data_IF_669321292576
#
_entry.id   IF_669321292576
#
_cell.length_a   1.000
_cell.length_b   1.000
_cell.length_c   1.000
_cell.angle_alpha   90.00
_cell.angle_beta   90.00
_cell.angle_gamma   90.00
#
_symmetry.space_group_name_H-M   'P 1'
#
loop_
_entity.id
_entity.type
_entity.pdbx_description
1 polymer ?
#
# COMPACT_ATOMS: atom_id res chain seq x y z
N UNK A 1 -61.51 -13.61 -49.13
CA UNK A 1 -60.65 -14.35 -48.56
C UNK A 1 -59.40 -13.51 -48.89
N UNK A 2 -59.43 -12.43 -50.17
CA UNK A 2 -57.96 -11.89 -50.03
C UNK A 2 -57.75 -10.48 -48.78
N UNK A 3 -58.74 -9.73 -48.27
CA UNK A 3 -58.88 -9.17 -46.51
C UNK A 3 -58.20 -10.01 -45.56
N UNK A 4 -58.45 -11.23 -45.44
CA UNK A 4 -58.01 -11.96 -44.31
C UNK A 4 -56.10 -12.47 -44.77
N UNK A 5 -56.16 -12.62 -46.16
CA UNK A 5 -54.32 -12.70 -46.28
C UNK A 5 -53.47 -11.40 -46.31
N UNK A 6 -54.34 -9.91 -46.35
CA UNK A 6 -53.72 -8.87 -46.25
C UNK A 6 -53.50 -8.65 -44.91
N UNK A 7 -54.61 -9.36 -43.79
CA UNK A 7 -54.18 -8.67 -42.35
C UNK A 7 -53.37 -9.55 -41.63
N UNK A 8 -53.34 -11.16 -42.13
CA UNK A 8 -52.15 -12.15 -41.72
C UNK A 8 -50.75 -11.84 -41.94
N UNK A 9 -50.55 -10.94 -43.40
CA UNK A 9 -49.36 -10.35 -43.71
C UNK A 9 -48.90 -8.95 -42.87
N UNK A 10 -49.55 -8.33 -42.63
CA UNK A 10 -49.71 -7.22 -41.69
C UNK A 10 -49.78 -7.11 -40.15
N UNK A 11 -50.29 -8.42 -39.96
CA UNK A 11 -50.20 -9.05 -38.28
C UNK A 11 -48.60 -9.70 -38.29
N UNK A 12 -48.22 -10.33 -39.28
CA UNK A 12 -46.78 -11.05 -39.39
C UNK A 12 -45.69 -9.94 -39.11
N UNK A 13 -45.89 -8.65 -39.89
CA UNK A 13 -44.92 -7.83 -40.33
C UNK A 13 -44.63 -6.99 -38.73
N UNK A 14 -46.18 -6.77 -38.10
CA UNK A 14 -45.95 -5.75 -37.20
C UNK A 14 -45.25 -6.57 -35.95
N UNK A 15 -45.24 -8.16 -35.64
CA UNK A 15 -44.71 -8.90 -35.02
C UNK A 15 -43.08 -8.73 -35.23
N UNK A 16 -42.69 -8.70 -36.44
CA UNK A 16 -41.62 -8.85 -36.87
C UNK A 16 -40.80 -7.76 -36.83
N UNK A 17 -42.04 -5.62 -37.07
CA UNK A 17 -40.67 -4.88 -36.48
C UNK A 17 -40.86 -4.76 -34.28
N UNK A 18 -41.99 -5.48 -34.03
CA UNK A 18 -41.50 -5.08 -32.84
C UNK A 18 -40.44 -6.14 -32.43
N UNK A 19 -40.49 -7.34 -32.88
CA UNK A 19 -39.42 -8.19 -32.27
C UNK A 19 -37.73 -7.56 -32.81
N UNK A 20 -37.86 -6.85 -33.66
CA UNK A 20 -36.15 -5.98 -34.41
C UNK A 20 -36.04 -5.02 -33.70
N UNK A 21 -37.61 -4.23 -33.10
CA UNK A 21 -37.11 -3.27 -32.03
C UNK A 21 -36.73 -3.79 -31.06
N UNK A 22 -37.54 -4.59 -30.76
CA UNK A 22 -37.05 -5.34 -28.63
C UNK A 22 -35.40 -5.14 -29.00
N UNK A 23 -35.26 -6.63 -30.02
CA UNK A 23 -33.63 -6.94 -30.54
C UNK A 23 -32.97 -5.88 -30.37
N UNK A 24 -33.32 -4.37 -31.26
CA UNK A 24 -32.35 -3.14 -31.29
C UNK A 24 -32.25 -2.48 -29.97
N UNK A 25 -33.12 -2.43 -29.22
CA UNK A 25 -33.30 -1.83 -27.86
C UNK A 25 -32.11 -2.28 -26.98
N UNK A 26 -32.65 -3.97 -26.98
CA UNK A 26 -31.96 -4.86 -26.24
C UNK A 26 -30.18 -4.95 -26.38
N UNK A 27 -29.87 -5.09 -27.81
CA UNK A 27 -28.17 -4.78 -28.12
C UNK A 27 -27.65 -3.58 -27.87
N UNK A 28 -28.18 -2.56 -27.84
CA UNK A 28 -27.61 -1.07 -27.91
C UNK A 28 -28.10 -0.09 -26.15
N UNK A 29 -29.02 -0.90 -25.36
CA UNK A 29 -29.13 -0.24 -24.09
C UNK A 29 -28.78 -1.23 -22.60
N UNK A 30 -28.46 -2.36 -23.06
CA UNK A 30 -28.15 -3.59 -22.17
C UNK A 30 -26.34 -3.06 -21.81
N UNK A 31 -26.82 -3.23 -20.31
CA UNK A 31 -24.99 -2.41 -20.43
C UNK A 31 -24.21 -3.35 -20.14
N UNK A 32 -23.54 -3.87 -20.98
CA UNK A 32 -22.37 -5.13 -20.91
C UNK A 32 -21.25 -4.67 -22.09
N UNK A 33 -20.14 -5.00 -21.82
CA UNK A 33 -18.94 -4.78 -22.56
C UNK A 33 -18.10 -6.41 -22.63
N UNK A 34 -17.26 -6.11 -23.84
CA UNK A 34 -16.24 -7.28 -23.87
C UNK A 34 -15.14 -6.79 -23.32
N UNK A 35 -14.68 -5.38 -23.45
CA UNK A 35 -13.56 -5.14 -22.69
C UNK A 35 -13.68 -4.31 -21.09
N UNK A 36 -13.47 -5.86 -20.40
CA UNK A 36 -12.98 -6.28 -18.77
C UNK A 36 -12.02 -6.41 -18.77
N UNK A 37 -11.06 -5.96 -17.99
CA UNK A 37 -10.04 -6.53 -17.58
C UNK A 37 -9.76 -7.34 -15.94
N UNK A 38 -9.81 -8.15 -15.93
CA UNK A 38 -9.27 -8.79 -14.42
C UNK A 38 -7.80 -8.04 -13.93
N UNK A 39 -8.14 -7.32 -12.47
CA UNK A 39 -7.41 -6.58 -12.15
C UNK A 39 -6.82 -7.79 -10.81
N UNK A 40 -5.40 -7.13 -9.99
CA UNK A 40 -5.32 -7.56 -8.83
C UNK A 40 -4.63 -6.51 -8.61
N UNK A 41 -4.51 -6.05 -6.75
CA UNK A 41 -3.60 -5.26 -6.40
C UNK A 41 -2.48 -5.42 -6.48
N UNK A 42 -1.11 -4.86 -6.94
CA UNK A 42 0.62 -5.29 -6.63
C UNK A 42 1.15 -4.59 -5.63
N UNK A 43 1.31 -5.20 -5.10
CA UNK A 43 2.26 -4.19 -4.07
C UNK A 43 4.14 -4.97 -4.33
N UNK A 44 4.67 -3.36 -4.52
CA UNK A 44 6.18 -3.43 -4.67
C UNK A 44 6.84 -3.73 -3.68
N UNK A 45 8.06 -5.08 -3.67
CA UNK A 45 8.48 -5.07 -2.25
C UNK A 45 9.91 -4.44 -2.32
N UNK A 46 9.75 -3.56 -1.29
CA UNK A 46 10.69 -2.94 -1.11
C UNK A 46 11.63 -2.46 0.04
N UNK A 47 13.13 -3.34 0.03
CA UNK A 47 13.35 -3.16 1.18
C UNK A 47 13.84 -1.69 2.02
N UNK A 48 13.60 -1.97 2.85
CA UNK A 48 13.90 -0.58 4.62
C UNK A 48 15.43 -0.25 4.36
N UNK A 49 16.13 -1.44 4.43
CA UNK A 49 17.68 -0.93 4.40
C UNK A 49 18.66 -1.55 2.80
N UNK A 50 19.76 -1.01 2.71
CA UNK A 50 20.13 -1.41 1.91
C UNK A 50 21.31 -2.43 1.88
N UNK A 51 21.71 -3.29 0.84
CA UNK A 51 22.77 -4.25 1.21
C UNK A 51 22.92 -5.36 0.05
N UNK A 52 23.46 -5.99 0.20
CA UNK A 52 23.70 -7.32 -0.82
C UNK A 52 22.47 -8.37 -0.67
N UNK A 53 22.00 -8.74 -1.57
CA UNK A 53 21.32 -10.04 -1.07
C UNK A 53 21.72 -11.46 -1.10
N UNK A 54 21.73 -11.94 0.39
CA UNK A 54 22.50 -13.25 0.80
C UNK A 54 22.10 -14.56 0.23
N UNK A 55 20.64 -14.54 0.64
CA UNK A 55 19.26 -15.73 0.42
C UNK A 55 18.40 -15.07 -0.40
N UNK A 56 17.42 -15.61 -1.43
CA UNK A 56 16.57 -15.53 -1.64
C UNK A 56 15.19 -16.50 -1.88
N UNK A 57 14.58 -16.84 -0.74
CA UNK A 57 13.76 -18.12 -0.66
C UNK A 57 12.50 -18.36 -1.34
N UNK A 58 12.28 -17.05 -2.36
CA UNK A 58 11.19 -17.71 -3.32
C UNK A 58 11.42 -17.76 -4.86
N UNK A 59 10.64 -18.18 -5.35
CA UNK A 59 11.02 -18.36 -6.86
C UNK A 59 9.49 -17.69 -7.38
N UNK A 60 9.99 -17.16 -9.07
CA UNK A 60 8.91 -16.37 -9.98
C UNK A 60 7.47 -17.18 -9.42
N UNK A 61 6.41 -16.71 -9.59
CA UNK A 61 4.82 -17.12 -9.75
C UNK A 61 4.94 -18.28 -8.53
N UNK A 62 5.53 -18.08 -7.12
CA UNK A 62 5.80 -18.62 -6.03
C UNK A 62 4.59 -18.03 -4.94
N UNK A 63 3.62 -18.81 -4.93
CA UNK A 63 2.61 -18.43 -3.71
C UNK A 63 3.17 -18.14 -2.15
N UNK A 64 3.03 -17.14 -1.43
CA UNK A 64 3.53 -17.00 -0.13
C UNK A 64 2.54 -16.39 0.49
N UNK A 65 2.66 -16.79 2.00
CA UNK A 65 1.75 -16.20 2.85
C UNK A 65 2.17 -14.39 3.74
N UNK A 66 1.60 -13.93 4.17
CA UNK A 66 1.99 -12.96 4.66
C UNK A 66 2.95 -13.69 6.06
N UNK A 67 3.92 -12.71 5.82
CA UNK A 67 4.94 -12.72 7.24
C UNK A 67 5.83 -13.99 6.70
N UNK A 68 5.97 -14.61 5.59
CA UNK A 68 6.98 -15.15 5.05
C UNK A 68 8.18 -14.72 4.70
N UNK A 69 9.32 -15.48 4.98
CA UNK A 69 10.70 -14.30 4.82
C UNK A 69 10.95 -14.84 3.06
N UNK A 70 11.01 -13.66 2.24
CA UNK A 70 11.22 -13.52 1.19
C UNK A 70 12.53 -13.64 0.16
N UNK A 71 13.65 -12.86 1.24
CA UNK A 71 15.25 -12.76 1.06
C UNK A 71 15.52 -11.98 2.41
N UNK A 72 16.77 -12.26 2.22
CA UNK A 72 17.65 -11.83 2.94
C UNK A 72 19.20 -10.94 2.85
N UNK A 73 19.13 -9.75 3.34
CA UNK A 73 20.20 -8.60 2.78
C UNK A 73 21.27 -8.86 4.05
N UNK A 74 22.31 -8.55 3.75
CA UNK A 74 23.67 -8.81 4.23
C UNK A 74 23.22 -7.94 5.62
N UNK A 75 23.37 -8.84 6.65
CA UNK A 75 23.25 -8.06 8.00
C UNK A 75 24.35 -7.81 8.75
N UNK A 76 25.45 -7.90 8.55
CA UNK A 76 27.04 -7.80 8.58
C UNK A 76 27.01 -5.97 9.29
N UNK A 77 27.01 -5.19 8.51
CA UNK A 77 27.33 -4.28 8.59
C UNK A 77 26.13 -3.39 10.48
N UNK A 78 24.93 -3.92 10.12
CA UNK A 78 23.75 -3.78 10.95
C UNK A 78 24.10 -4.45 12.17
N UNK A 79 24.39 -5.50 12.48
CA UNK A 79 25.01 -6.11 13.64
C UNK A 79 26.43 -5.15 14.50
N UNK A 80 27.22 -4.76 13.48
CA UNK A 80 28.32 -3.82 13.47
C UNK A 80 27.49 -2.69 14.59
N UNK A 81 26.72 -2.06 13.73
CA UNK A 81 26.08 -1.13 13.92
C UNK A 81 25.27 -1.08 15.66
N UNK A 82 24.56 -2.68 15.81
CA UNK A 82 23.67 -2.72 17.03
C UNK A 82 25.23 -2.51 18.14
N UNK A 83 26.42 -3.34 18.30
CA UNK A 83 27.32 -3.33 18.84
C UNK A 83 28.00 -2.15 19.39
N UNK A 84 28.05 -1.57 18.22
CA UNK A 84 28.55 0.07 18.50
C UNK A 84 27.37 1.05 19.69
N UNK A 85 26.35 0.76 19.41
CA UNK A 85 25.29 1.54 19.69
C UNK A 85 25.02 0.89 21.16
N UNK A 86 25.42 -0.55 21.29
CA UNK A 86 25.51 -1.03 22.56
C UNK A 86 26.08 -0.55 24.00
N UNK A 87 27.95 -0.27 23.34
CA UNK A 87 28.89 0.20 23.61
C UNK A 87 29.08 1.64 24.08
N UNK A 88 28.07 2.52 23.25
CA UNK A 88 27.73 3.43 23.49
C UNK A 88 26.77 3.72 24.68
N UNK A 89 25.44 3.01 24.34
CA UNK A 89 24.37 2.98 25.89
C UNK A 89 25.70 2.62 27.21
N UNK A 90 26.29 1.69 26.96
CA UNK A 90 27.40 1.17 27.98
C UNK A 90 28.12 2.25 28.73
N UNK A 91 28.31 3.40 27.94
CA UNK A 91 29.39 4.33 28.42
C UNK A 91 28.57 5.52 28.81
N UNK A 92 27.63 5.59 28.17
CA UNK A 92 26.20 6.44 28.82
C UNK A 92 25.88 6.24 30.34
N UNK A 93 25.61 5.16 30.60
CA UNK A 93 25.44 4.28 32.02
C UNK A 93 26.31 4.49 32.91
N UNK A 94 27.57 4.71 32.84
CA UNK A 94 28.57 4.53 33.31
C UNK A 94 29.02 6.32 33.66
N UNK A 95 28.89 6.94 32.44
CA UNK A 95 28.47 8.75 33.38
C UNK A 95 27.66 8.79 34.21
N UNK A 96 26.15 7.83 34.21
CA UNK A 96 25.06 8.52 35.14
C UNK A 96 25.65 7.85 36.51
N UNK A 97 26.53 6.77 36.43
CA UNK A 97 26.82 6.00 37.36
C UNK A 97 27.91 6.90 38.37
N UNK A 98 28.61 7.55 37.79
CA UNK A 98 29.71 8.81 38.28
C UNK A 98 29.23 9.94 38.61
N UNK A 99 28.32 10.98 37.83
CA UNK A 99 27.23 11.63 38.25
C UNK A 99 26.66 11.57 39.59
N UNK A 100 26.11 9.75 39.84
CA UNK A 100 25.50 9.69 40.72
C UNK A 100 25.94 9.39 42.07
N UNK A 101 27.59 9.20 41.93
CA UNK A 101 28.45 8.89 42.83
C UNK A 101 28.43 10.32 43.57
N UNK A 102 28.87 11.47 42.65
CA UNK A 102 28.77 12.70 42.88
C UNK A 102 27.85 13.41 43.25
N UNK A 103 27.09 12.93 42.93
CA UNK A 103 25.50 14.02 43.86
C UNK A 103 25.66 13.52 45.08
N UNK A 104 25.90 11.89 45.14
CA UNK A 104 25.46 11.18 46.69
C UNK A 104 26.63 12.08 47.40
N UNK A 105 27.68 12.77 47.02
CA UNK A 105 29.14 12.93 47.86
C UNK A 105 28.64 14.50 48.21
N UNK A 106 28.02 15.05 47.26
CA UNK A 106 27.66 16.45 47.29
C UNK A 106 26.42 16.89 48.82
N UNK A 107 25.14 15.44 47.85
CA UNK A 107 24.35 15.48 49.44
C UNK A 107 24.85 15.54 50.50
N UNK A 108 25.77 14.25 50.79
CA UNK A 108 25.98 13.99 52.48
C UNK A 108 26.84 15.10 52.64
N UNK A 109 27.58 15.77 52.15
CA UNK A 109 28.27 17.18 52.74
C UNK A 109 27.68 18.02 52.70
N UNK A 110 26.26 18.46 52.24
CA UNK A 110 25.21 19.51 52.26
C UNK A 110 24.30 18.90 53.41
N UNK A 111 24.15 17.66 53.88
CA UNK A 111 23.51 17.49 55.40
C UNK A 111 24.38 17.50 56.27
N UNK A 112 25.92 17.58 56.29
CA UNK A 112 26.85 17.52 57.20
C UNK A 112 27.01 18.83 57.69
N UNK A 113 26.75 19.71 56.70
CA UNK A 113 26.94 21.47 57.05
C UNK A 113 26.06 22.10 57.35
N UNK A 114 24.67 21.24 56.49
CA UNK A 114 23.53 22.31 57.77
C UNK A 114 22.90 21.05 59.31
N UNK A 115 23.77 20.78 59.70
CA UNK A 115 23.72 19.41 60.89
C UNK A 115 24.64 20.44 61.75
N UNK A 116 25.76 21.61 61.39
CA UNK A 116 26.14 22.41 62.38
C UNK A 116 25.72 23.63 62.75
N UNK A 117 25.86 23.68 63.87
CA UNK A 117 25.63 25.03 64.68
C UNK A 117 25.71 26.40 63.62
N UNK A 118 24.78 27.35 63.76
CA UNK A 118 25.14 28.23 62.97
C UNK A 118 25.86 29.40 63.39
N UNK A 119 26.62 29.33 64.50
CA UNK A 119 28.03 29.96 64.77
C UNK A 119 29.02 29.13 64.44
N UNK A 120 29.08 28.14 63.75
CA UNK A 120 30.29 27.36 62.98
C UNK A 120 30.11 27.29 61.69
N UNK A 121 29.38 27.86 60.81
CA UNK A 121 29.55 27.28 59.49
C UNK A 121 28.90 29.22 58.85
N UNK A 122 29.27 29.65 58.06
CA UNK A 122 29.24 31.07 57.60
C UNK A 122 28.18 30.89 56.50
N UNK A 123 27.01 31.65 56.07
CA UNK A 123 25.97 31.44 55.37
C UNK A 123 26.95 31.54 54.08
N UNK A 124 27.92 31.89 53.11
CA UNK A 124 28.48 31.31 52.15
C UNK A 124 29.00 30.47 51.70
N UNK A 125 29.49 29.86 53.01
CA UNK A 125 29.76 28.56 52.89
C UNK A 125 28.82 27.37 53.01
N UNK A 126 27.26 28.15 53.31
CA UNK A 126 26.27 27.01 53.20
C UNK A 126 25.48 27.22 51.96
N UNK A 127 25.55 28.34 51.37
CA UNK A 127 25.41 28.82 49.84
C UNK A 127 26.60 28.01 48.65
N UNK A 128 27.31 27.76 49.07
CA UNK A 128 28.21 27.13 48.33
C UNK A 128 27.92 25.62 48.06
N UNK A 129 27.87 25.14 49.21
CA UNK A 129 27.80 23.40 49.81
C UNK A 129 26.01 23.45 48.80
N UNK A 130 25.06 24.23 48.75
CA UNK A 130 23.93 24.07 47.98
C UNK A 130 23.88 24.09 46.80
N UNK A 131 25.06 24.92 46.48
CA UNK A 131 25.05 25.44 45.17
C UNK A 131 25.96 24.13 44.22
N UNK A 132 26.71 23.52 44.87
CA UNK A 132 27.33 22.10 44.69
C UNK A 132 26.62 21.14 44.53
N UNK A 133 25.61 20.81 45.16
CA UNK A 133 24.48 19.92 45.01
C UNK A 133 23.91 19.99 43.80
N UNK A 134 22.86 21.63 43.72
CA UNK A 134 22.42 21.50 43.17
C UNK A 134 22.67 21.14 41.57
N UNK A 135 23.93 21.89 41.48
CA UNK A 135 25.26 21.12 39.91
C UNK A 135 25.32 20.15 40.21
N UNK A 136 25.78 19.31 40.81
CA UNK A 136 25.48 17.37 41.04
C UNK A 136 24.11 17.25 40.38
N UNK A 137 22.80 17.52 40.70
CA UNK A 137 21.89 17.04 40.41
C UNK A 137 21.31 17.42 39.40
N UNK A 138 21.62 18.76 38.57
CA UNK A 138 21.61 18.85 37.33
C UNK A 138 22.51 18.34 36.19
N UNK A 139 23.47 17.73 36.72
CA UNK A 139 24.45 17.13 35.70
C UNK A 139 24.30 15.78 35.99
N UNK A 140 23.94 14.89 37.17
CA UNK A 140 22.88 13.62 37.00
C UNK A 140 21.54 13.73 36.12
N UNK A 141 20.86 14.65 36.20
CA UNK A 141 20.15 14.62 35.25
C UNK A 141 20.12 14.88 33.55
N UNK A 142 21.20 15.51 33.30
CA UNK A 142 21.65 15.61 32.42
C UNK A 142 22.56 14.66 31.54
N UNK A 143 23.23 13.70 32.73
CA UNK A 143 23.67 12.42 32.11
C UNK A 143 22.54 11.43 32.13
N UNK A 144 21.42 11.14 32.69
CA UNK A 144 20.06 10.64 32.31
C UNK A 144 19.48 10.70 31.71
N UNK A 145 19.50 11.95 30.97
CA UNK A 145 18.85 12.40 29.78
C UNK A 145 20.18 12.07 28.34
N UNK A 146 21.44 11.85 28.30
CA UNK A 146 22.38 10.86 27.53
C UNK A 146 21.87 9.63 27.21
N UNK A 147 21.55 8.89 28.13
CA UNK A 147 21.22 7.62 28.39
C UNK A 147 20.05 7.26 27.62
N UNK A 148 19.07 8.43 27.42
CA UNK A 148 17.61 8.15 26.76
C UNK A 148 18.04 8.58 25.00
N UNK A 149 19.30 9.47 24.61
CA UNK A 149 19.70 9.47 23.28
C UNK A 149 20.22 8.30 22.66
N UNK A 150 21.35 7.96 23.69
CA UNK A 150 21.94 6.50 23.12
C UNK A 150 21.13 5.15 23.36
N UNK A 151 19.65 5.06 24.05
CA UNK A 151 19.09 3.94 24.08
C UNK A 151 18.13 4.10 22.94
N UNK A 152 17.48 5.03 22.29
CA UNK A 152 16.67 5.38 21.18
C UNK A 152 17.79 5.06 19.60
N UNK A 153 19.22 5.07 20.18
CA UNK A 153 20.19 5.39 18.74
C UNK A 153 20.31 3.69 19.03
N UNK A 154 20.43 2.81 20.05
CA UNK A 154 20.38 1.36 20.15
C UNK A 154 18.92 0.41 19.05
N UNK A 155 17.70 1.21 19.40
CA UNK A 155 16.69 0.94 19.02
C UNK A 155 16.41 0.79 17.87
N UNK A 156 16.52 2.21 17.22
CA UNK A 156 17.39 2.49 15.57
C UNK A 156 17.94 1.82 14.96
N UNK A 157 19.33 0.82 15.65
CA UNK A 157 20.45 0.20 14.75
C UNK A 157 19.32 -1.25 15.44
N UNK A 158 18.78 -1.79 16.08
CA UNK A 158 17.99 -2.91 16.10
C UNK A 158 17.43 -3.12 15.47
N UNK A 159 16.06 -1.80 14.91
CA UNK A 159 15.20 -2.23 14.15
C UNK A 159 15.64 -1.98 12.87
N UNK A 160 16.57 -1.68 12.09
CA UNK A 160 17.66 -1.26 11.04
C UNK A 160 17.84 -2.92 10.65
N UNK A 161 18.70 -3.61 11.84
CA UNK A 161 18.85 -5.20 11.67
C UNK A 161 17.83 -5.77 11.43
N UNK A 162 16.43 -5.60 11.98
CA UNK A 162 15.35 -6.32 12.05
C UNK A 162 14.74 -6.38 10.63
N UNK A 163 14.91 -5.31 9.52
CA UNK A 163 14.80 -4.82 8.38
C UNK A 163 15.93 -5.58 7.22
N UNK A 164 16.96 -6.35 7.74
CA UNK A 164 17.29 -7.16 7.01
C UNK A 164 16.67 -8.54 6.43
N UNK A 165 15.86 -8.68 7.27
CA UNK A 165 15.19 -9.91 6.84
C UNK A 165 13.91 -9.45 6.14
N UNK A 166 13.60 -9.30 4.69
CA UNK A 166 12.51 -8.99 4.25
C UNK A 166 11.45 -10.08 3.90
N UNK A 167 10.47 -10.00 4.94
CA UNK A 167 9.20 -10.49 4.47
C UNK A 167 7.67 -10.21 3.85
N UNK A 168 7.21 -10.95 3.33
CA UNK A 168 5.68 -10.67 2.63
C UNK A 168 4.33 -9.61 3.05
N UNK A 169 4.12 -8.60 3.09
CA UNK A 169 3.48 -8.06 3.36
C UNK A 169 1.79 -8.87 3.39
N UNK A 170 1.59 -9.16 2.72
CA UNK A 170 -0.02 -9.77 2.00
C UNK A 170 0.25 -11.37 1.69
N UNK A 171 -0.40 -12.24 1.84
CA UNK A 171 -1.16 -13.21 0.63
C UNK A 171 -0.76 -13.39 -0.50
N UNK A 172 -0.42 -13.89 -1.37
CA UNK A 172 -0.07 -13.56 -3.00
C UNK A 172 0.91 -14.17 -3.54
N UNK A 173 0.98 -13.87 -4.54
CA UNK A 173 2.10 -14.39 -5.66
C UNK A 173 3.43 -13.62 -6.25
N UNK A 174 4.19 -14.02 -5.90
CA UNK A 174 5.60 -13.11 -6.70
C UNK A 174 5.46 -13.32 -8.00
N UNK A 175 6.10 -11.92 -8.58
CA UNK A 175 6.06 -11.79 -9.83
C UNK A 175 7.13 -10.99 -10.39
N UNK A 176 7.57 -11.01 -11.35
CA UNK A 176 8.31 -9.91 -12.24
C UNK A 176 9.92 -10.37 -11.16
N UNK A 177 10.13 -11.63 -11.10
CA UNK A 177 11.61 -11.64 -10.15
C UNK A 177 12.66 -12.11 -10.90
N UNK A 178 13.00 -10.26 -11.05
CA UNK A 178 14.80 -10.56 -11.97
C UNK A 178 15.75 -10.69 -11.00
N UNK A 179 15.60 -10.70 -9.81
CA UNK A 179 16.77 -10.29 -8.65
C UNK A 179 17.82 -11.66 -8.59
N UNK A 180 18.87 -11.53 -8.58
CA UNK A 180 19.35 -12.75 -8.36
C UNK A 180 20.25 -12.25 -6.52
N UNK A 181 20.95 -13.74 -6.32
CA UNK A 181 21.71 -13.57 -4.87
C UNK A 181 22.84 -13.06 -5.63
N UNK A 182 23.34 -12.11 -4.53
CA UNK A 182 24.68 -11.06 -4.57
C UNK A 182 23.99 -9.69 -5.46
N UNK A 183 23.05 -9.73 -5.88
CA UNK A 183 22.58 -8.03 -6.63
C UNK A 183 22.51 -7.25 -5.46
N UNK A 184 22.32 -6.03 -5.41
CA UNK A 184 22.53 -4.96 -4.58
C UNK A 184 20.89 -4.47 -4.15
N UNK A 185 20.74 -4.89 -3.41
CA UNK A 185 19.60 -4.23 -2.87
C UNK A 185 19.54 -2.74 -2.54
N UNK A 186 18.43 -1.90 -2.74
CA UNK A 186 18.16 -0.13 -2.60
C UNK A 186 17.16 0.03 -1.58
N UNK A 187 17.33 0.78 -0.90
CA UNK A 187 15.85 1.20 0.12
C UNK A 187 15.44 2.49 -0.96
N UNK A 188 14.05 2.56 -0.91
CA UNK A 188 13.34 3.13 -1.82
C UNK A 188 12.46 2.50 -3.23
N UNK A 189 13.79 1.60 -3.78
CA UNK A 189 13.26 0.84 -4.52
C UNK A 189 12.98 -0.83 -4.68
N UNK A 190 11.55 -0.86 -5.61
CA UNK A 190 11.10 -2.11 -5.74
C UNK A 190 11.95 -3.03 -6.41
N UNK A 191 12.15 -4.27 -5.16
CA UNK A 191 13.41 -5.14 -6.00
C UNK A 191 12.14 -6.38 -6.68
N UNK A 192 11.10 -7.07 -6.75
CA UNK A 192 9.61 -7.63 -7.30
C UNK A 192 8.16 -6.72 -6.91
N UNK A 193 7.40 -7.72 -7.15
CA UNK A 193 6.70 -7.58 -6.86
C UNK A 193 5.35 -8.42 -6.28
N UNK A 194 4.62 -8.50 -5.40
CA UNK A 194 3.54 -9.66 -5.25
C UNK A 194 2.23 -9.03 -5.72
N UNK A 195 1.49 -10.18 -6.03
CA UNK A 195 -0.18 -9.78 -6.54
C UNK A 195 -1.19 -10.46 -5.29
N UNK A 196 -1.45 -9.27 -4.58
CA UNK A 196 -1.88 -10.06 -3.85
C UNK A 196 -3.67 -10.67 -3.73
N UNK A 197 -3.57 -11.64 -3.27
CA UNK A 197 -4.61 -12.77 -3.74
C UNK A 197 -5.79 -12.66 -3.11
N UNK A 198 -6.24 -11.83 -2.23
CA UNK A 198 -7.64 -11.20 -1.83
C UNK A 198 -7.83 -9.97 -2.69
N UNK A 199 -7.13 -9.25 -3.69
CA UNK A 199 -7.61 -8.05 -4.55
C UNK A 199 -7.92 -8.15 -5.58
N UNK A 200 -8.07 -9.03 -6.30
CA UNK A 200 -9.00 -9.45 -7.58
C UNK A 200 -10.04 -8.58 -7.44
N UNK A 201 -10.52 -8.15 -8.78
CA UNK A 201 -11.19 -7.04 -9.26
C UNK A 201 -11.81 -7.34 -10.69
N UNK A 202 -12.43 -7.10 -11.40
CA UNK A 202 -12.54 -6.56 -12.80
C UNK A 202 -13.13 -5.23 -12.87
N UNK A 203 -12.08 -4.65 -14.36
CA UNK A 203 -12.12 -3.53 -14.28
C UNK A 203 -12.90 -3.32 -16.26
N UNK A 204 -14.37 -3.13 -15.66
CA UNK A 204 -15.24 -3.50 -17.03
C UNK A 204 -14.94 -2.35 -17.78
N UNK A 205 -14.69 -1.52 -18.84
CA UNK A 205 -14.34 -0.38 -19.80
C UNK A 205 -16.08 -0.04 -20.34
N UNK A 206 -17.00 0.79 -20.13
CA UNK A 206 -18.38 1.04 -20.69
C UNK A 206 -18.32 2.21 -21.25
N UNK A 207 -19.26 2.36 -22.49
CA UNK A 207 -19.48 3.43 -22.90
C UNK A 207 -20.37 4.17 -22.37
N UNK A 208 -20.38 5.47 -22.27
CA UNK A 208 -20.84 6.15 -21.94
C UNK A 208 -22.23 6.52 -21.55
N UNK A 209 -23.05 6.16 -22.96
CA UNK A 209 -24.44 6.08 -23.48
C UNK A 209 -24.62 5.50 -22.46
N UNK A 210 -24.14 3.89 -21.55
CA UNK A 210 -24.90 3.18 -21.02
C UNK A 210 -24.64 3.06 -19.08
N UNK A 211 -23.73 4.29 -19.00
CA UNK A 211 -23.70 4.34 -17.85
C UNK A 211 -25.43 5.00 -17.07
N UNK A 212 -26.60 5.33 -17.65
CA UNK A 212 -27.49 5.62 -17.03
C UNK A 212 -27.96 4.53 -16.94
N UNK A 213 -27.70 3.59 -17.06
CA UNK A 213 -28.19 1.74 -16.38
C UNK A 213 -27.37 0.99 -15.40
N UNK A 214 -26.29 1.95 -14.97
CA UNK A 214 -25.30 1.59 -14.33
C UNK A 214 -25.17 1.73 -12.78
N UNK A 215 -25.64 0.91 -12.11
CA UNK A 215 -25.64 2.25 -10.23
C UNK A 215 -24.83 1.18 -9.47
N UNK A 216 -24.30 1.50 -8.67
CA UNK A 216 -23.45 0.67 -7.43
C UNK A 216 -24.56 -0.14 -6.93
N UNK A 217 -23.89 -1.33 -6.47
CA UNK A 217 -24.62 -2.54 -5.90
C UNK A 217 -25.19 -3.54 -6.96
N UNK A 218 -25.07 -2.71 -8.47
CA UNK A 218 -26.17 -3.76 -9.71
C UNK A 218 -25.33 -5.21 -9.85
N UNK A 219 -26.01 -5.94 -9.49
CA UNK A 219 -25.67 -7.37 -10.07
C UNK A 219 -24.80 -7.35 -11.79
N UNK A 220 -23.55 -8.25 -11.37
CA UNK A 220 -22.75 -8.56 -12.59
C UNK A 220 -22.12 -9.87 -12.96
N UNK A 221 -22.46 -10.49 -14.10
CA UNK A 221 -21.89 -11.65 -14.46
C UNK A 221 -20.78 -11.07 -15.04
N UNK A 222 -19.73 -11.70 -14.79
CA UNK A 222 -18.53 -11.94 -15.40
C UNK A 222 -18.17 -13.34 -16.02
N UNK A 223 -17.98 -13.00 -17.54
CA UNK A 223 -17.34 -14.56 -18.43
C UNK A 223 -15.60 -14.24 -18.70
N UNK A 224 -15.08 -15.56 -18.19
CA UNK A 224 -14.05 -15.23 -18.22
C UNK A 224 -13.07 -15.84 -19.47
N UNK A 225 -12.08 -15.01 -20.49
CA UNK A 225 -12.29 -16.04 -21.24
C UNK A 225 -10.95 -16.93 -21.51
N UNK A 226 -10.10 -17.49 -20.07
CA UNK A 226 -9.23 -18.05 -19.93
C UNK A 226 -10.02 -19.74 -20.13
N UNK A 227 -11.11 -19.61 -18.96
CA UNK A 227 -11.95 -21.12 -19.07
C UNK A 227 -13.48 -20.75 -19.23
N UNK A 228 -13.97 -19.65 -19.35
CA UNK A 228 -15.41 -19.25 -20.07
C UNK A 228 -16.28 -19.34 -19.09
N UNK A 229 -16.10 -19.75 -17.69
CA UNK A 229 -16.76 -19.84 -16.22
C UNK A 229 -17.01 -18.32 -16.14
N UNK A 230 -18.40 -18.30 -15.71
CA UNK A 230 -19.04 -16.98 -15.62
C UNK A 230 -19.28 -17.33 -13.98
N UNK A 231 -18.60 -16.15 -13.86
CA UNK A 231 -18.52 -15.58 -12.16
C UNK A 231 -19.48 -14.32 -12.06
N UNK A 232 -19.67 -14.44 -10.68
CA UNK A 232 -21.01 -13.57 -10.16
C UNK A 232 -20.24 -12.23 -9.71
N UNK A 233 -20.44 -11.12 -9.62
CA UNK A 233 -19.88 -10.03 -8.75
C UNK A 233 -21.14 -8.93 -8.54
N UNK A 234 -20.58 -7.73 -8.25
CA UNK A 234 -21.47 -6.12 -8.02
C UNK A 234 -20.62 -5.28 -8.51
N UNK A 235 -21.40 -4.53 -9.01
CA UNK A 235 -20.87 -2.76 -9.37
C UNK A 235 -20.55 -2.30 -7.96
N UNK A 236 -18.97 -2.35 -7.77
CA UNK A 236 -18.35 -1.87 -6.49
C UNK A 236 -18.32 -0.12 -6.72
N UNK A 237 -17.79 0.14 -8.05
CA UNK A 237 -17.71 1.92 -8.17
C UNK A 237 -17.39 2.27 -9.45
N UNK A 238 -18.07 3.41 -9.59
CA UNK A 238 -17.85 4.08 -11.37
C UNK A 238 -16.95 4.70 -11.29
N UNK A 239 -15.66 4.89 -12.47
CA UNK A 239 -14.64 6.08 -12.54
C UNK A 239 -15.64 7.15 -12.64
N UNK A 240 -14.94 8.26 -12.21
CA UNK A 240 -15.43 9.56 -11.94
C UNK A 240 -14.48 10.64 -13.03
N UNK A 241 -13.26 9.75 -13.26
CA UNK A 241 -12.21 10.75 -14.06
C UNK A 241 -12.06 9.86 -15.22
N UNK A 242 -11.62 10.35 -16.43
CA UNK A 242 -10.94 9.70 -17.18
C UNK A 242 -9.92 10.88 -17.99
N UNK A 243 -9.21 10.45 -18.76
CA UNK A 243 -8.26 11.87 -19.28
C UNK A 243 -9.11 11.78 -20.60
N UNK A 244 -8.94 13.42 -20.74
CA UNK A 244 -9.59 13.80 -21.74
C UNK A 244 -8.51 13.86 -22.88
N UNK A 245 -8.56 13.25 -23.98
CA UNK A 245 -7.25 13.08 -24.80
C UNK A 245 -7.43 14.26 -25.83
N UNK A 246 -8.24 15.20 -25.97
CA UNK A 246 -8.28 16.61 -26.66
C UNK A 246 -7.67 17.65 -26.17
N UNK A 247 -7.03 17.28 -24.64
CA UNK A 247 -6.33 18.66 -23.86
C UNK A 247 -4.99 18.04 -24.04
N UNK A 248 -3.61 18.69 -24.89
CA UNK A 248 -2.55 17.72 -24.04
C UNK A 248 -2.11 18.71 -23.14
N UNK A 249 -1.36 17.89 -21.37
CA UNK A 249 -0.88 18.56 -20.90
C UNK A 249 0.43 19.14 -21.84
N UNK A 250 0.70 20.73 -22.06
CA UNK A 250 1.43 21.12 -22.54
C UNK A 250 2.42 22.09 -21.02
N UNK A 251 3.34 21.90 -21.00
CA UNK A 251 4.25 22.56 -19.89
C UNK A 251 4.03 24.31 -19.98
N UNK A 252 3.11 24.85 -20.66
CA UNK A 252 2.65 26.00 -20.59
C UNK A 252 1.24 26.19 -20.06
N UNK A 253 1.32 27.57 -19.25
CA UNK A 253 0.14 28.49 -18.16
C UNK A 253 -1.17 28.17 -18.89
N UNK A 254 -1.69 27.86 -20.83
CA UNK A 254 -2.67 27.72 -21.38
C UNK A 254 -2.62 26.49 -22.02
N UNK A 255 -3.65 25.88 -21.91
CA UNK A 255 -4.64 24.85 -22.52
C UNK A 255 -4.29 24.20 -23.77
N UNK A 256 -3.53 23.97 -24.13
CA UNK A 256 -3.77 23.37 -25.82
C UNK A 256 -4.43 22.48 -26.63
N UNK A 257 -5.42 22.75 -26.92
CA UNK A 257 -6.87 22.28 -27.49
C UNK A 257 -6.43 21.93 -29.09
N UNK A 258 -6.40 20.59 -29.10
CA UNK A 258 -6.10 20.38 -30.29
C UNK A 258 -7.76 19.91 -31.05
N UNK A 259 -7.75 20.74 -32.41
CA UNK A 259 -8.79 20.51 -32.31
C UNK A 259 -9.38 19.44 -33.17
N UNK A 260 -9.95 18.35 -32.64
CA UNK A 260 -10.79 17.35 -32.80
C UNK A 260 -11.93 17.12 -34.07
N UNK A 261 -11.63 17.20 -34.97
CA UNK A 261 -12.83 17.16 -35.93
C UNK A 261 -13.36 15.67 -36.32
N UNK A 262 -13.18 14.68 -35.38
CA UNK A 262 -13.64 13.95 -35.74
C UNK A 262 -14.76 13.19 -36.73
N UNK A 263 -14.89 12.37 -37.45
CA UNK A 263 -15.84 12.38 -38.54
C UNK A 263 -17.15 11.49 -37.93
N UNK A 264 -16.79 11.19 -37.00
CA UNK A 264 -17.23 9.77 -35.78
C UNK A 264 -17.30 10.66 -34.46
N UNK A 265 -17.78 10.78 -34.00
CA UNK A 265 -18.04 10.73 -32.30
C UNK A 265 -17.75 9.50 -31.78
N UNK A 266 -16.89 8.82 -31.34
CA UNK A 266 -16.94 8.30 -30.88
C UNK A 266 -17.11 7.97 -29.05
N UNK A 267 -18.20 7.40 -28.51
CA UNK A 267 -18.47 7.12 -27.11
C UNK A 267 -17.07 7.01 -26.65
N UNK A 268 -16.78 8.00 -25.45
CA UNK A 268 -15.92 8.12 -24.51
C UNK A 268 -16.26 6.30 -23.53
N UNK A 269 -15.26 5.82 -23.08
CA UNK A 269 -14.77 4.79 -22.09
C UNK A 269 -14.84 4.88 -20.61
N UNK A 270 -15.62 4.72 -19.96
CA UNK A 270 -15.61 4.89 -18.62
C UNK A 270 -15.30 3.64 -17.91
N UNK A 271 -14.22 3.63 -17.30
CA UNK A 271 -14.17 2.37 -16.19
C UNK A 271 -14.98 2.15 -14.74
N UNK A 272 -15.36 0.67 -14.89
CA UNK A 272 -16.37 0.47 -14.16
C UNK A 272 -15.62 -0.33 -13.17
N UNK A 273 -15.51 -0.46 -11.64
CA UNK A 273 -15.04 -1.29 -10.86
C UNK A 273 -16.01 -2.31 -10.47
N UNK A 274 -15.51 -3.77 -10.88
CA UNK A 274 -16.89 -4.94 -10.16
C UNK A 274 -16.43 -6.00 -9.45
N UNK A 275 -17.14 -6.30 -8.18
CA UNK A 275 -16.08 -6.85 -6.89
C UNK A 275 -16.59 -8.21 -7.24
N UNK A 276 -16.04 -9.18 -7.36
CA UNK A 276 -16.41 -10.91 -7.19
C UNK A 276 -17.19 -10.38 -5.51
N UNK A 277 -18.44 -11.50 -5.96
CA UNK A 277 -19.47 -12.18 -5.14
C UNK A 277 -18.63 -13.28 -3.85
N UNK A 278 -18.25 -14.19 -4.90
CA UNK A 278 -17.61 -15.03 -4.35
C UNK A 278 -16.56 -15.93 -5.49
N UNK A 279 -15.28 -16.27 -4.84
CA UNK A 279 -14.76 -16.85 -6.04
C UNK A 279 -14.48 -18.03 -5.52
N UNK A 280 -14.81 -19.09 -6.36
CA UNK A 280 -14.58 -20.67 -6.43
C UNK A 280 -12.90 -20.76 -6.41
N UNK A 281 -12.84 -21.74 -5.65
CA UNK A 281 -11.37 -22.22 -5.19
C UNK A 281 -10.35 -23.03 -6.72
N UNK A 282 -11.55 -23.23 -7.58
CA UNK A 282 -11.11 -23.69 -8.88
C UNK A 282 -10.60 -22.82 -9.88
N UNK A 283 -11.27 -22.00 -9.61
CA UNK A 283 -10.48 -20.58 -10.30
C UNK A 283 -9.29 -19.56 -10.13
N UNK A 284 -8.11 -20.08 -11.67
CA UNK A 284 -7.24 -19.54 -11.34
C UNK A 284 -7.18 -18.15 -12.30
N UNK A 285 -7.02 -17.17 -11.34
CA UNK A 285 -7.71 -15.64 -11.58
C UNK A 285 -5.66 -14.67 -12.05
N UNK A 286 -5.75 -14.29 -13.47
CA UNK A 286 -4.46 -13.86 -13.34
C UNK A 286 -4.72 -12.48 -13.75
N UNK A 287 -4.07 -11.28 -13.13
CA UNK A 287 -4.11 -10.41 -13.24
C UNK A 287 -3.90 -9.58 -15.11
N UNK A 288 -4.73 -8.91 -15.63
CA UNK A 288 -4.41 -8.37 -17.17
C UNK A 288 -5.19 -9.30 -17.87
N UNK A 289 -6.07 -10.27 -17.45
CA UNK A 289 -6.37 -10.81 -18.58
C UNK A 289 -8.21 -10.39 -18.86
N UNK A 290 -8.45 -10.84 -20.19
CA UNK A 290 -9.64 -10.02 -20.59
C UNK A 290 -11.45 -10.77 -19.94
N UNK A 291 -12.02 -10.04 -20.08
CA UNK A 291 -13.20 -10.95 -19.96
C UNK A 291 -14.15 -10.13 -20.24
N UNK A 292 -15.55 -10.51 -20.32
CA UNK A 292 -16.71 -10.31 -21.17
C UNK A 292 -17.90 -9.87 -19.35
N UNK A 293 -18.17 -8.47 -19.47
CA UNK A 293 -18.89 -8.32 -18.52
C UNK A 293 -20.65 -7.87 -18.95
N UNK A 294 -21.50 -8.73 -18.22
CA UNK A 294 -23.18 -7.94 -17.73
C UNK A 294 -23.41 -7.08 -16.67
N UNK A 295 -24.13 -6.20 -16.87
CA UNK A 295 -24.53 -5.73 -15.58
C UNK A 295 -26.37 -5.79 -15.46
N UNK A 296 -26.80 -5.73 -14.47
CA UNK A 296 -28.30 -5.47 -14.36
C UNK A 296 -28.54 -7.38 -15.15
N UNK A 297 -29.16 -8.48 -13.77
CA UNK A 297 -29.65 -9.60 -13.74
C UNK A 297 -30.74 -9.67 -15.63
N UNK A 298 -29.97 -10.78 -16.54
CA UNK A 298 -31.25 -11.45 -16.78
C UNK A 298 -31.01 -12.94 -16.26
#
# INVERSE_FOLDING_TARGET
>A
MKILKYLSTLLVAAVALIAAWLLWNFYTQSPWTRDGKVRAEQVGITPQVSGSILQLNVTDNQRVKAGEVLFTIDDTPYRIAVLNAQAQLAKAQAEVAKAQAEQSKAASEARRRRSLSQNAISAEDLENVNTALNTATTTLAAARAGVGVTEAALKHAQWQLSQTVVKAPVDGWVTNLSTRVGDYATTGHPVFALVDSHSFYVLGYFEETKLRHIRIGDPAQIILYSNQQTLKGHVASIGRAIVDQSVEQGTGLVANIKPNIPWVRLAQRVPVRIAFDTLPADVTLVSGTTCTVSIGGQ
#
